data_IF_741647303506
#
_entry.id   IF_741647303506
#
_cell.length_a   1.000
_cell.length_b   1.000
_cell.length_c   1.000
_cell.angle_alpha   90.00
_cell.angle_beta   90.00
_cell.angle_gamma   90.00
#
_symmetry.space_group_name_H-M   'P 1'
#
loop_
_entity.id
_entity.type
_entity.pdbx_description
1 polymer ?
#
# COMPACT_ATOMS: atom_id res chain seq x y z
N UNK A 1 3.47 -18.83 -18.04
CA UNK A 1 2.39 -17.24 -17.57
C UNK A 1 3.28 -16.40 -16.12
N UNK A 2 3.65 -15.34 -17.13
CA UNK A 2 4.86 -14.64 -15.38
C UNK A 2 3.36 -14.36 -14.35
N UNK A 3 3.70 -14.77 -13.53
CA UNK A 3 2.71 -14.68 -12.11
C UNK A 3 3.51 -12.96 -11.82
N UNK A 4 2.74 -11.81 -12.23
CA UNK A 4 3.32 -10.72 -12.08
C UNK A 4 3.26 -10.71 -10.07
N UNK A 5 4.42 -10.73 -9.86
CA UNK A 5 4.59 -10.73 -8.36
C UNK A 5 4.88 -8.87 -7.88
N UNK A 6 3.48 -8.40 -7.44
CA UNK A 6 3.57 -7.41 -6.72
C UNK A 6 3.99 -7.20 -5.91
N UNK A 7 5.66 -6.47 -5.84
CA UNK A 7 5.96 -5.78 -4.67
C UNK A 7 5.73 -4.44 -4.36
N UNK A 8 4.50 -4.53 -3.39
CA UNK A 8 4.21 -2.98 -3.26
C UNK A 8 5.40 -2.49 -2.16
N UNK A 9 6.19 -1.69 -2.84
CA UNK A 9 7.67 -1.05 -1.64
C UNK A 9 7.28 0.00 -1.10
N UNK A 10 7.34 -0.46 0.38
CA UNK A 10 7.14 0.32 1.62
C UNK A 10 8.08 1.78 0.82
N UNK A 11 6.96 2.79 0.89
CA UNK A 11 8.12 4.57 0.26
C UNK A 11 6.76 5.45 1.17
N UNK A 12 7.85 6.37 1.86
CA UNK A 12 6.76 7.40 2.39
C UNK A 12 6.11 8.23 1.13
N UNK A 13 5.07 8.18 1.33
CA UNK A 13 4.62 9.15 0.19
C UNK A 13 4.54 10.39 0.73
N UNK A 14 4.89 11.73 0.49
CA UNK A 14 4.41 12.97 1.00
C UNK A 14 3.11 12.97 0.94
N UNK A 15 2.24 14.33 2.25
CA UNK A 15 0.95 14.28 1.84
C UNK A 15 0.04 14.89 0.55
N UNK A 16 1.09 15.65 -0.46
CA UNK A 16 1.05 16.26 -1.64
C UNK A 16 0.66 15.17 -2.62
N UNK A 17 0.84 14.35 -2.43
CA UNK A 17 0.64 12.78 -3.38
C UNK A 17 -0.13 12.10 -2.98
N UNK A 18 -0.12 12.18 -1.92
CA UNK A 18 -1.43 10.92 -1.01
C UNK A 18 -2.98 11.01 -1.84
N UNK A 19 -3.28 9.84 -1.78
CA UNK A 19 -5.00 10.12 -2.20
C UNK A 19 -5.75 10.49 -1.14
N UNK A 20 -6.55 11.56 -1.35
CA UNK A 20 -7.27 12.14 -0.71
C UNK A 20 -9.00 10.98 -0.56
N UNK A 21 -8.48 10.23 0.40
CA UNK A 21 -9.61 9.18 0.48
C UNK A 21 -10.61 9.61 1.64
N UNK A 22 -11.67 9.03 1.52
CA UNK A 22 -12.35 9.68 3.16
C UNK A 22 -12.80 8.25 3.78
N UNK A 23 -13.14 8.82 5.29
CA UNK A 23 -12.65 7.28 6.56
C UNK A 23 -13.68 5.97 6.36
N UNK A 24 -14.50 5.87 5.40
CA UNK A 24 -14.97 4.51 4.68
C UNK A 24 -14.09 4.12 3.71
N UNK A 25 -13.72 4.36 3.21
CA UNK A 25 -12.30 4.09 2.41
C UNK A 25 -10.86 3.79 2.83
N UNK A 26 -11.13 4.28 3.52
CA UNK A 26 -9.73 4.24 4.62
C UNK A 26 -9.74 3.00 5.54
N UNK A 27 -11.40 2.72 6.16
CA UNK A 27 -11.97 1.73 7.06
C UNK A 27 -11.22 -0.05 5.91
N UNK A 28 -11.86 0.25 4.29
CA UNK A 28 -11.85 -0.70 3.61
C UNK A 28 -10.38 -1.00 3.30
N UNK A 29 -9.72 -0.10 3.17
CA UNK A 29 -7.94 -0.31 2.95
C UNK A 29 -7.62 -0.61 3.98
N UNK A 30 -7.42 -0.15 5.49
CA UNK A 30 -7.05 -0.57 6.64
C UNK A 30 -7.44 -2.00 7.24
N UNK A 31 -8.37 -2.51 7.02
CA UNK A 31 -9.24 -4.17 6.90
C UNK A 31 -8.20 -4.90 6.13
N UNK A 32 -8.46 -4.84 4.75
CA UNK A 32 -7.27 -5.16 3.98
C UNK A 32 -6.18 -5.29 4.49
N UNK A 33 -5.39 -4.14 4.82
CA UNK A 33 -4.01 -3.70 5.08
C UNK A 33 -3.41 -5.15 6.11
N UNK A 34 -4.44 -5.13 7.28
CA UNK A 34 -4.05 -5.57 8.20
C UNK A 34 -4.40 -7.05 8.34
N UNK A 35 -4.98 -7.82 7.52
CA UNK A 35 -4.59 -9.35 6.53
C UNK A 35 -3.67 -9.49 5.96
N UNK A 36 -3.46 -8.89 4.91
CA UNK A 36 -3.05 -8.70 4.10
C UNK A 36 -1.92 -7.26 3.37
N UNK A 37 -0.82 -7.10 4.14
CA UNK A 37 0.15 -6.42 3.89
C UNK A 37 1.02 -6.07 2.72
N UNK A 38 0.68 -7.04 1.56
CA UNK A 38 1.42 -7.45 0.27
C UNK A 38 0.43 -7.88 -0.67
N UNK A 39 -0.49 -7.25 -0.53
CA UNK A 39 -1.60 -7.17 -1.93
C UNK A 39 -0.95 -7.47 -3.32
N UNK A 40 -1.35 -8.51 -3.91
CA UNK A 40 -1.08 -8.97 -5.08
C UNK A 40 -1.81 -7.94 -6.43
N UNK A 41 -1.35 -7.49 -7.65
CA UNK A 41 -2.19 -7.29 -8.53
C UNK A 41 -3.67 -7.15 -8.50
N UNK A 42 -3.95 -9.00 -8.52
CA UNK A 42 -5.85 -8.84 -8.79
C UNK A 42 -6.01 -8.34 -7.48
N UNK A 43 -4.80 -8.03 -5.81
CA UNK A 43 -5.95 -7.72 -4.69
C UNK A 43 -5.93 -6.38 -4.84
N UNK A 44 -5.20 -5.67 -5.50
CA UNK A 44 -5.12 -4.23 -5.55
C UNK A 44 -6.56 -4.10 -6.36
N UNK A 45 -6.54 -4.53 -7.40
CA UNK A 45 -7.87 -4.29 -8.40
C UNK A 45 -9.05 -4.59 -7.01
N UNK A 46 -9.25 -5.52 -6.75
CA UNK A 46 -10.27 -5.70 -5.76
C UNK A 46 -10.77 -4.73 -4.67
N UNK A 47 -9.50 -4.37 -3.90
CA UNK A 47 -9.87 -3.82 -2.70
C UNK A 47 -9.87 -2.13 -3.65
N UNK A 48 -9.52 -2.06 -4.56
CA UNK A 48 -9.46 -0.37 -5.15
C UNK A 48 -11.36 -0.44 -5.61
N UNK A 49 -12.17 -1.46 -6.49
CA UNK A 49 -12.98 -1.81 -6.51
C UNK A 49 -13.94 -1.77 -5.62
N UNK A 50 -14.17 -2.42 -4.42
CA UNK A 50 -14.36 -2.26 -2.71
C UNK A 50 -14.75 -0.97 -2.26
N UNK A 51 -13.49 -0.27 -1.73
CA UNK A 51 -12.93 1.11 -1.90
C UNK A 51 -13.78 2.53 -2.63
N UNK A 52 -14.02 1.97 -3.80
CA UNK A 52 -14.28 2.88 -4.90
C UNK A 52 -13.27 3.80 -5.26
N UNK A 53 -12.13 3.72 -4.93
CA UNK A 53 -10.87 3.99 -5.34
C UNK A 53 -9.97 3.53 -6.64
N UNK A 54 -9.29 4.49 -7.65
CA UNK A 54 -8.80 4.07 -8.33
C UNK A 54 -7.17 3.30 -7.92
N UNK A 55 -6.66 2.34 -8.57
CA UNK A 55 -6.15 1.51 -8.45
C UNK A 55 -4.60 1.76 -8.12
N UNK A 56 -3.97 3.10 -8.48
CA UNK A 56 -3.20 4.20 -8.21
C UNK A 56 -3.31 4.57 -6.96
N UNK A 57 -4.27 4.88 -6.23
CA UNK A 57 -4.67 5.93 -5.05
C UNK A 57 -4.62 4.37 -4.16
N UNK A 58 -4.85 3.29 -4.33
CA UNK A 58 -4.71 1.95 -3.34
C UNK A 58 -2.92 1.70 -3.27
N UNK A 59 -2.44 1.50 -4.07
CA UNK A 59 -1.08 1.61 -4.30
C UNK A 59 0.07 2.43 -3.27
N UNK A 60 -0.81 3.73 -3.50
CA UNK A 60 -0.37 5.26 -3.32
C UNK A 60 -0.24 5.14 -1.56
N UNK A 61 -1.37 4.78 -1.07
CA UNK A 61 -1.79 4.45 0.22
C UNK A 61 -1.25 3.40 0.52
N UNK A 62 -1.21 2.45 0.34
CA UNK A 62 -0.38 0.84 0.54
C UNK A 62 0.94 0.89 0.42
N UNK A 63 1.42 1.83 -0.26
CA UNK A 63 3.20 1.85 -0.38
C UNK A 63 3.39 2.86 1.05
N UNK A 64 2.82 3.94 0.98
CA UNK A 64 2.98 5.01 2.44
C UNK A 64 2.41 3.97 3.66
N UNK A 65 1.30 3.65 4.30
CA UNK A 65 1.02 2.68 5.32
C UNK A 65 1.80 1.70 5.45
N UNK A 66 2.38 1.00 4.68
CA UNK A 66 3.89 -0.39 4.59
C UNK A 66 5.05 0.76 5.33
N UNK A 67 5.20 1.99 4.62
CA UNK A 67 6.32 2.50 5.29
C UNK A 67 6.23 2.95 6.89
N UNK A 68 5.04 3.32 7.07
CA UNK A 68 4.29 3.80 8.34
C UNK A 68 4.65 2.51 9.48
N UNK A 69 4.33 1.65 8.65
CA UNK A 69 4.24 0.37 9.88
C UNK A 69 5.12 -0.25 9.93
N UNK A 70 6.78 -0.14 9.11
CA UNK A 70 7.75 -0.66 8.88
C UNK A 70 9.19 0.12 9.75
N UNK A 71 8.69 1.37 10.27
CA UNK A 71 9.20 2.44 11.25
C UNK A 71 8.71 2.19 12.61
N UNK A 72 7.18 1.61 12.52
CA UNK A 72 6.47 1.25 13.82
C UNK A 72 7.46 -0.08 13.99
N UNK A 73 7.90 -0.84 13.57
CA UNK A 73 8.64 -1.96 14.09
C UNK A 73 10.61 -1.86 13.71
N UNK A 74 10.75 -0.33 13.76
CA UNK A 74 11.90 -0.13 14.16
C UNK A 74 12.61 -0.38 12.39
N UNK A 75 12.25 -0.95 11.65
CA UNK A 75 12.90 -0.81 10.22
C UNK A 75 12.75 0.75 9.29
N UNK A 76 13.77 0.44 8.59
CA UNK A 76 14.18 1.43 7.44
C UNK A 76 12.47 1.95 6.84
N UNK A 77 12.12 2.75 6.72
CA UNK A 77 10.56 2.81 5.92
C UNK A 77 10.62 2.80 4.74
N UNK A 78 11.70 2.89 4.06
CA UNK A 78 11.86 2.98 2.43
C UNK A 78 12.83 1.29 2.51
N UNK A 79 11.90 0.87 1.46
CA UNK A 79 12.77 -0.23 0.97
C UNK A 79 13.96 -0.16 -0.21
N UNK A 80 15.36 0.62 1.02
CA UNK A 80 16.02 0.64 0.34
C UNK A 80 16.75 -1.03 -0.31
N UNK A 81 17.08 -1.66 -1.09
CA UNK A 81 17.94 -2.55 -1.11
C UNK A 81 19.30 -2.13 -0.35
N UNK A 82 19.61 -2.76 0.53
CA UNK A 82 20.70 -3.36 0.75
C UNK A 82 21.52 -3.51 -0.30
N UNK A 83 22.56 -2.89 -0.98
CA UNK A 83 23.35 -3.51 -1.75
C UNK A 83 24.33 -2.63 -1.16
N UNK A 84 25.26 -3.65 -0.50
CA UNK A 84 26.79 -3.90 -0.46
C UNK A 84 27.17 -2.49 0.47
#
# INVERSE_FOLDING_TARGET
MSVSNANIQAQLTPSTRLPKIKEDQERVLQSNFSSNRNPTDLDQTLIAAEAGLSEEDVKLWYQHRLACWRQQQGLPANSRSIMD
#
